data_IF_802753810867
#
_entry.id   IF_802753810867
#
_cell.length_a   1.000
_cell.length_b   1.000
_cell.length_c   1.000
_cell.angle_alpha   90.00
_cell.angle_beta   90.00
_cell.angle_gamma   90.00
#
_symmetry.space_group_name_H-M   'P 1'
#
loop_
_entity.id
_entity.type
_entity.pdbx_description
1 polymer ?
#
# COMPACT_ATOMS: atom_id res chain seq x y z
N UNK A 1 -5.75 2.09 3.06
CA UNK A 1 -4.67 1.59 2.97
C UNK A 1 -3.83 2.69 2.06
N UNK A 2 -2.51 2.67 1.97
CA UNK A 2 -1.68 3.01 1.32
C UNK A 2 -0.28 2.53 0.66
N UNK A 3 0.57 2.53 -0.34
CA UNK A 3 1.21 1.61 -1.01
C UNK A 3 1.85 2.37 -1.63
N UNK A 4 3.37 2.05 -2.36
CA UNK A 4 4.34 2.23 -3.22
C UNK A 4 3.33 2.42 -4.92
N UNK A 5 3.37 3.64 -4.98
CA UNK A 5 2.55 3.33 -6.53
C UNK A 5 3.08 2.35 -8.00
N UNK A 6 4.57 2.43 -7.54
CA UNK A 6 5.49 1.64 -8.36
C UNK A 6 5.04 -0.12 -7.99
N UNK A 7 4.70 -0.24 -6.97
CA UNK A 7 4.43 -1.79 -6.35
C UNK A 7 2.71 -2.13 -6.71
N UNK A 8 1.86 -0.96 -6.61
CA UNK A 8 0.58 -0.98 -7.08
C UNK A 8 0.51 -0.75 -8.61
N UNK A 9 1.12 -0.38 -9.30
CA UNK A 9 1.07 -0.33 -10.77
C UNK A 9 1.23 -1.87 -11.43
N UNK A 10 2.69 -2.31 -10.74
CA UNK A 10 2.88 -3.04 -11.05
C UNK A 10 2.29 -4.75 -11.00
N UNK A 11 1.65 -4.65 -9.83
CA UNK A 11 0.61 -5.97 -9.48
C UNK A 11 -0.62 -5.76 -10.09
N UNK A 12 -1.07 -4.64 -10.76
CA UNK A 12 -1.72 -4.38 -12.00
C UNK A 12 -1.64 -4.91 -13.07
N UNK A 13 -0.74 -4.63 -13.74
CA UNK A 13 0.16 -5.17 -14.53
C UNK A 13 0.43 -6.24 -15.46
N UNK A 14 0.86 -7.11 -13.84
CA UNK A 14 1.69 -8.57 -13.89
C UNK A 14 0.51 -9.35 -13.86
N UNK A 15 -0.64 -8.79 -13.14
CA UNK A 15 -1.86 -9.59 -12.82
C UNK A 15 -3.11 -9.39 -13.77
N UNK A 16 -2.68 -8.58 -14.55
CA UNK A 16 -3.76 -8.20 -15.63
C UNK A 16 -5.12 -7.80 -15.24
N UNK A 17 -5.29 -7.06 -13.92
CA UNK A 17 -6.20 -6.50 -13.15
C UNK A 17 -7.08 -5.56 -13.60
N UNK A 18 -8.35 -5.57 -13.96
CA UNK A 18 -9.09 -4.43 -15.05
C UNK A 18 -9.49 -4.17 -13.89
N UNK A 19 -8.79 -2.58 -14.19
CA UNK A 19 -9.14 -1.34 -12.68
C UNK A 19 -9.80 -0.39 -13.92
N UNK A 20 -11.13 0.32 -14.02
CA UNK A 20 -11.53 1.14 -15.03
C UNK A 20 -10.79 2.15 -15.01
N UNK A 21 -10.06 2.78 -16.16
CA UNK A 21 -9.36 3.97 -16.09
C UNK A 21 -8.04 3.92 -15.89
N UNK A 22 -7.54 2.50 -15.73
CA UNK A 22 -6.23 2.67 -15.79
C UNK A 22 -5.65 1.93 -17.69
N UNK A 23 -4.80 2.16 -17.97
CA UNK A 23 -4.10 1.89 -19.05
C UNK A 23 -3.48 0.91 -19.30
N UNK A 24 -3.11 -0.40 -19.18
CA UNK A 24 -1.72 -1.19 -18.79
C UNK A 24 -0.78 -0.89 -19.80
N UNK A 25 -1.34 -0.44 -20.86
CA UNK A 25 -0.03 0.11 -21.92
C UNK A 25 0.92 1.41 -21.92
N UNK A 26 0.29 1.93 -21.01
CA UNK A 26 0.94 3.09 -20.67
C UNK A 26 1.15 3.28 -18.82
N UNK A 27 2.11 3.18 -18.71
CA UNK A 27 3.09 2.74 -17.26
C UNK A 27 2.27 4.48 -16.54
N UNK A 28 3.19 5.62 -17.26
CA UNK A 28 3.09 7.54 -17.11
C UNK A 28 1.27 7.52 -17.01
N UNK A 29 0.18 7.12 -17.48
CA UNK A 29 -0.49 7.36 -17.35
C UNK A 29 -1.49 6.55 -16.03
N UNK A 30 -0.97 5.63 -15.78
CA UNK A 30 -1.48 4.57 -14.69
C UNK A 30 -1.25 5.69 -13.45
N UNK A 31 0.89 5.75 -13.66
CA UNK A 31 1.07 6.60 -12.14
C UNK A 31 0.20 8.43 -12.10
N UNK A 32 -0.06 8.96 -12.70
CA UNK A 32 -0.81 9.84 -13.11
C UNK A 32 -1.97 9.68 -12.70
N UNK A 33 -2.83 8.41 -12.81
CA UNK A 33 -4.22 7.79 -12.15
C UNK A 33 -4.18 7.56 -10.84
N UNK A 34 -3.11 6.95 -10.32
CA UNK A 34 -2.84 7.03 -9.10
C UNK A 34 -2.82 8.01 -8.12
N UNK A 35 -1.96 8.99 -8.98
CA UNK A 35 -1.54 10.24 -8.33
C UNK A 35 -3.53 10.99 -7.69
N UNK A 36 -3.81 11.27 -8.75
CA UNK A 36 -5.21 11.89 -8.53
C UNK A 36 -6.53 10.83 -7.73
N UNK A 37 -6.44 9.26 -7.73
CA UNK A 37 -7.24 8.99 -7.11
C UNK A 37 -6.61 9.28 -5.39
N UNK A 38 -5.26 8.58 -5.00
CA UNK A 38 -4.71 8.74 -3.96
C UNK A 38 -4.71 10.18 -3.28
N UNK A 39 -4.71 11.69 -4.02
CA UNK A 39 -4.84 12.79 -3.52
C UNK A 39 -6.32 12.83 -2.88
N UNK A 40 -7.25 12.77 -3.81
CA UNK A 40 -8.63 12.41 -3.27
C UNK A 40 -9.08 11.55 -1.79
N UNK A 41 -8.60 10.71 -1.80
CA UNK A 41 -8.52 9.64 -0.79
C UNK A 41 -7.72 10.11 0.46
N UNK A 42 -7.08 10.86 0.36
CA UNK A 42 -6.10 11.76 1.19
C UNK A 42 -7.02 12.49 1.78
N UNK A 43 -7.39 13.51 0.60
CA UNK A 43 -8.15 15.01 0.53
C UNK A 43 -9.25 14.30 1.90
N UNK A 44 -10.32 13.60 1.84
CA UNK A 44 -11.34 12.90 2.41
C UNK A 44 -10.88 12.40 3.55
N UNK A 45 -9.80 11.66 4.04
CA UNK A 45 -9.51 10.96 5.11
C UNK A 45 -8.88 12.11 5.88
N UNK A 46 -8.19 13.17 5.44
CA UNK A 46 -7.86 14.33 6.16
C UNK A 46 -9.05 15.14 7.03
N UNK A 47 -10.19 15.18 6.30
CA UNK A 47 -11.18 16.21 6.35
C UNK A 47 -12.58 15.05 7.59
N UNK A 48 -11.65 13.93 7.54
CA UNK A 48 -12.93 13.00 8.46
C UNK A 48 -12.11 12.52 9.84
N UNK A 49 -12.06 13.60 10.58
CA UNK A 49 -10.94 13.20 12.07
C UNK A 49 -11.94 12.28 12.76
N UNK A 50 -11.16 11.52 13.45
CA UNK A 50 -11.50 10.18 14.26
C UNK A 50 -12.25 9.05 13.49
N UNK A 51 -12.46 9.20 12.21
CA UNK A 51 -13.52 8.34 10.69
C UNK A 51 -12.65 7.96 10.28
N UNK A 52 -11.58 8.66 10.03
CA UNK A 52 -10.40 7.55 8.65
C UNK A 52 -8.89 7.55 9.56
N UNK A 53 -8.14 6.00 10.00
CA UNK A 53 -6.92 6.40 9.61
C UNK A 53 -6.03 5.83 8.38
N UNK A 54 -5.18 6.33 8.42
CA UNK A 54 -4.10 6.24 7.25
C UNK A 54 -3.18 4.54 7.35
N UNK A 55 -3.11 3.57 6.38
CA UNK A 55 -2.13 2.14 6.52
C UNK A 55 -1.32 2.10 5.70
N UNK A 56 -0.07 2.59 6.09
CA UNK A 56 0.77 1.95 5.35
C UNK A 56 1.03 0.92 4.83
N UNK A 57 0.92 0.17 3.87
CA UNK A 57 1.14 -1.18 3.12
C UNK A 57 2.43 -1.89 3.62
N UNK A 58 3.36 -1.26 3.87
CA UNK A 58 5.24 -1.21 3.79
C UNK A 58 5.23 -1.28 5.39
N UNK A 59 4.51 -0.53 6.09
CA UNK A 59 4.50 -0.80 7.81
C UNK A 59 4.36 -2.36 8.03
N UNK A 60 3.14 -2.00 7.50
CA UNK A 60 1.62 -3.22 8.08
C UNK A 60 2.02 -4.67 8.22
N UNK A 61 3.27 -4.70 6.95
CA UNK A 61 3.72 -6.26 6.96
C UNK A 61 5.18 -6.52 7.29
N UNK A 62 5.76 -5.44 8.07
CA UNK A 62 7.31 -4.95 8.37
C UNK A 62 6.38 -5.08 10.04
N UNK A 63 5.72 -4.18 10.59
CA UNK A 63 5.30 -4.47 11.80
C UNK A 63 4.13 -4.51 12.26
N UNK A 64 3.54 -5.71 11.82
CA UNK A 64 1.84 -6.67 11.63
C UNK A 64 1.64 -6.02 13.35
N UNK A 65 1.86 -6.95 14.05
CA UNK A 65 1.41 -6.59 15.34
C UNK A 65 1.29 -4.76 15.78
N UNK A 66 2.22 -4.15 15.83
CA UNK A 66 2.36 -2.90 16.21
C UNK A 66 0.95 -1.96 15.68
N UNK A 67 0.74 -2.29 13.76
CA UNK A 67 -0.16 -1.99 12.85
C UNK A 67 -1.65 -2.42 13.16
N UNK A 68 -1.78 -3.52 13.55
CA UNK A 68 -2.99 -4.44 13.95
C UNK A 68 -3.78 -3.18 15.06
N UNK A 69 -2.77 -3.77 16.06
CA UNK A 69 -3.16 -2.46 17.50
C UNK A 69 -3.75 -1.74 17.27
N UNK A 70 -3.21 -0.58 16.64
CA UNK A 70 -3.34 0.67 15.86
C UNK A 70 -4.32 0.94 15.25
N UNK A 71 -5.02 -0.07 14.62
CA UNK A 71 -6.06 -0.53 13.98
C UNK A 71 -7.32 -0.99 15.02
N UNK A 72 -7.00 -1.38 15.58
CA UNK A 72 -7.78 -2.70 16.41
C UNK A 72 -8.45 -1.06 17.26
N UNK A 73 -7.22 -0.67 18.10
CA UNK A 73 -7.94 0.96 18.97
C UNK A 73 -7.94 2.06 18.39
N UNK A 74 -8.30 2.39 16.70
CA UNK A 74 -9.02 2.97 15.86
C UNK A 74 -10.39 2.94 15.64
N UNK A 75 -10.70 1.13 15.82
CA UNK A 75 -12.14 1.07 15.44
C UNK A 75 -12.70 0.68 17.47
N UNK A 76 -12.39 0.50 17.98
CA UNK A 76 -12.89 0.34 19.66
C UNK A 76 -13.04 -1.24 19.76
N UNK A 77 -12.16 -1.92 19.06
CA UNK A 77 -11.89 -3.92 18.66
C UNK A 77 -11.00 -4.21 19.57
N UNK A 78 -10.89 -5.11 20.48
CA UNK A 78 -9.87 -5.42 20.90
C UNK A 78 -9.17 -6.76 20.37
N UNK A 79 -7.90 -6.30 20.51
CA UNK A 79 -6.85 -7.05 19.73
C UNK A 79 -6.81 -8.71 20.11
N UNK A 80 -6.65 -9.92 18.70
CA UNK A 80 -6.27 -10.88 19.09
C UNK A 80 -5.18 -11.22 18.67
N UNK A 81 -4.04 -12.15 19.01
CA UNK A 81 -3.29 -12.71 18.23
C UNK A 81 -3.35 -13.61 16.96
N UNK A 82 -4.84 -14.22 16.98
CA UNK A 82 -5.17 -14.69 15.58
C UNK A 82 -5.25 -13.87 13.89
N UNK A 83 -5.23 -12.17 14.82
CA UNK A 83 -5.70 -11.46 13.41
C UNK A 83 -4.01 -11.30 12.86
N UNK A 84 -2.68 -12.02 13.31
CA UNK A 84 -2.03 -11.98 12.60
C UNK A 84 -1.79 -13.29 12.14
N UNK A 85 -2.46 -14.45 11.97
CA UNK A 85 -2.41 -15.86 11.56
C UNK A 85 -3.75 -15.90 10.38
N UNK A 86 -4.17 -14.98 9.64
CA UNK A 86 -5.59 -14.76 9.05
C UNK A 86 -5.35 -16.17 8.42
N UNK A 87 -4.21 -16.42 7.53
CA UNK A 87 -4.13 -17.49 6.37
C UNK A 87 -4.64 -18.99 7.73
N UNK A 88 -4.46 -18.87 8.48
CA UNK A 88 -5.07 -20.05 9.52
C UNK A 88 -6.77 -20.32 9.43
N UNK A 89 -6.79 -19.09 9.57
CA UNK A 89 -8.75 -18.97 9.52
C UNK A 89 -9.55 -18.90 8.48
N UNK A 90 -8.88 -19.14 6.98
CA UNK A 90 -9.45 -19.52 5.35
C UNK A 90 -10.08 -20.68 5.80
N UNK A 91 -11.80 -19.93 5.44
CA UNK A 91 -12.71 -21.37 5.56
C UNK A 91 -13.68 -21.68 6.41
N UNK A 92 -12.80 -21.29 7.63
CA UNK A 92 -13.75 -21.45 9.04
C UNK A 92 -14.03 -19.91 9.60
N UNK A 93 -13.33 -18.69 9.85
CA UNK A 93 -13.89 -17.47 10.48
C UNK A 93 -13.10 -16.35 8.71
N UNK A 94 -12.32 -16.50 7.76
CA UNK A 94 -12.02 -16.01 7.34
C UNK A 94 -12.69 -16.29 5.72
N UNK A 95 -13.86 -15.31 5.12
CA UNK A 95 -14.10 -16.19 3.77
C UNK A 95 -13.64 -15.30 2.35
N UNK A 96 -13.13 -16.71 1.44
CA UNK A 96 -12.27 -16.00 0.40
C UNK A 96 -13.51 -16.13 -0.58
N UNK A 97 -13.23 -15.16 -1.34
CA UNK A 97 -13.60 -15.44 -3.27
C UNK A 97 -12.72 -15.83 -3.85
N UNK A 98 -12.42 -16.81 -4.20
CA UNK A 98 -11.66 -17.23 -5.22
C UNK A 98 -11.56 -16.83 -6.34
N UNK A 99 -12.73 -15.89 -6.96
CA UNK A 99 -12.35 -15.31 -8.53
C UNK A 99 -11.93 -13.73 -8.05
N UNK A 100 -11.52 -13.21 -6.65
CA UNK A 100 -11.06 -12.10 -6.25
C UNK A 100 -9.36 -12.16 -6.71
N UNK A 101 -8.99 -11.11 -7.53
CA UNK A 101 -7.26 -11.03 -7.92
C UNK A 101 -6.54 -11.36 -6.47
N UNK A 102 -6.97 -11.03 -5.95
CA UNK A 102 -6.08 -10.99 -3.97
C UNK A 102 -6.09 -12.35 -3.73
N UNK A 103 -7.10 -13.09 -4.01
CA UNK A 103 -7.19 -14.15 -2.93
C UNK A 103 -5.59 -15.30 -2.41
N UNK A 104 -5.36 -15.38 -3.83
CA UNK A 104 -4.24 -16.13 -4.02
C UNK A 104 -2.97 -15.34 -3.06
N UNK A 105 -2.55 -14.46 -2.91
CA UNK A 105 -1.87 -13.71 -1.69
C UNK A 105 -2.57 -14.04 0.02
N UNK A 106 -3.88 -13.55 -0.54
CA UNK A 106 -4.49 -13.69 1.13
C UNK A 106 -4.22 -15.13 1.84
N UNK A 107 -4.26 -16.17 1.09
CA UNK A 107 -3.84 -17.68 1.26
C UNK A 107 -2.33 -17.77 2.42
N UNK A 108 -1.72 -16.82 2.01
CA UNK A 108 -0.32 -16.72 2.25
C UNK A 108 -0.72 -15.94 4.09
N UNK A 109 0.79 -16.35 4.70
CA UNK A 109 0.63 -15.51 6.17
C UNK A 109 1.71 -14.27 5.37
N UNK A 110 1.23 -13.36 6.14
CA UNK A 110 2.03 -12.17 6.39
C UNK A 110 3.23 -12.39 6.00
N UNK A 111 3.79 -11.41 5.08
CA UNK A 111 5.43 -11.82 4.45
C UNK A 111 5.46 -10.51 3.70
N UNK A 112 6.86 -10.60 3.44
CA UNK A 112 7.49 -9.05 2.51
C UNK A 112 7.91 -9.41 1.71
N UNK A 113 7.47 -10.82 0.34
CA UNK A 113 8.31 -10.73 -0.86
C UNK A 113 7.12 -9.90 -1.76
N UNK A 114 6.16 -9.34 -1.65
CA UNK A 114 5.77 -8.20 -2.83
C UNK A 114 6.17 -6.76 -2.22
N UNK A 115 7.25 -6.27 -1.20
CA UNK A 115 8.02 -4.99 -0.98
C UNK A 115 8.69 -4.64 -2.47
N UNK A 116 9.54 -5.09 -2.63
CA UNK A 116 10.31 -5.18 -3.98
C UNK A 116 10.15 -5.85 -5.13
N UNK A 117 9.00 -6.58 -5.26
CA UNK A 117 8.68 -6.87 -6.48
C UNK A 117 8.74 -6.62 -7.61
N UNK A 118 8.51 -5.01 -7.46
CA UNK A 118 8.41 -4.33 -8.83
C UNK A 118 9.82 -3.41 -9.10
N UNK A 119 10.86 -3.87 -8.32
CA UNK A 119 12.16 -3.41 -9.27
C UNK A 119 12.63 -4.46 -9.99
N UNK A 120 13.33 -3.24 -11.04
CA UNK A 120 13.79 -3.24 -12.29
C UNK A 120 12.52 -3.76 -12.98
N UNK A 121 11.36 -3.58 -13.01
CA UNK A 121 10.14 -3.34 -13.34
C UNK A 121 9.88 -2.16 -14.68
N UNK A 122 10.26 -1.12 -13.99
CA UNK A 122 9.70 0.04 -15.01
C UNK A 122 11.50 0.66 -15.27
N UNK A 123 11.47 1.43 -17.00
CA UNK A 123 12.93 2.27 -17.13
C UNK A 123 12.84 3.21 -16.54
N UNK A 124 13.95 3.55 -16.49
CA UNK A 124 14.76 5.09 -15.84
C UNK A 124 13.81 5.81 -16.64
N UNK A 125 13.71 6.27 -17.74
CA UNK A 125 12.92 6.51 -18.39
C UNK A 125 11.26 7.27 -18.05
N UNK A 126 10.41 5.97 -17.43
CA UNK A 126 9.29 5.70 -16.10
C UNK A 126 9.41 6.70 -14.77
N UNK A 127 10.73 5.97 -14.55
CA UNK A 127 11.24 6.68 -13.13
C UNK A 127 11.52 7.91 -12.93
N UNK A 128 12.18 8.32 -14.03
CA UNK A 128 12.84 10.21 -13.84
C UNK A 128 11.32 10.76 -13.99
N UNK A 129 9.91 10.38 -14.22
CA UNK A 129 9.18 11.22 -14.63
C UNK A 129 8.44 11.39 -13.12
N UNK A 130 8.26 10.13 -12.33
CA UNK A 130 7.46 10.32 -10.92
C UNK A 130 7.47 11.67 -10.43
N UNK A 131 8.14 12.17 -9.95
CA UNK A 131 8.12 13.77 -9.39
C UNK A 131 6.84 14.48 -9.88
N UNK A 132 6.96 14.43 -11.56
CA UNK A 132 6.14 15.19 -11.83
C UNK A 132 4.67 14.38 -11.87
N UNK A 133 4.45 13.20 -12.38
CA UNK A 133 3.45 12.67 -12.69
C UNK A 133 2.66 12.42 -11.54
N UNK A 134 3.58 11.86 -10.39
CA UNK A 134 3.39 11.21 -9.09
C UNK A 134 3.40 11.45 -7.64
N UNK A 135 3.26 13.18 -7.98
CA UNK A 135 4.33 13.82 -6.81
C UNK A 135 4.07 13.42 -4.92
N UNK A 136 2.83 12.39 -5.23
CA UNK A 136 1.97 12.24 -3.89
C UNK A 136 3.14 10.59 -3.07
N UNK A 137 3.61 10.29 -4.47
CA UNK A 137 5.18 9.25 -3.69
C UNK A 137 6.01 9.78 -2.96
N UNK A 138 6.52 11.02 -3.09
CA UNK A 138 7.38 11.75 -2.44
C UNK A 138 6.98 12.19 -0.96
N UNK A 139 5.51 12.70 -1.28
CA UNK A 139 4.62 13.53 -0.05
C UNK A 139 4.32 12.69 1.27
N UNK A 140 4.18 11.11 0.64
CA UNK A 140 3.70 10.18 1.46
C UNK A 140 5.25 9.11 1.82
N UNK A 141 6.17 10.22 1.54
CA UNK A 141 7.78 9.61 2.14
C UNK A 141 8.35 8.65 1.17
N UNK A 142 7.51 7.49 -0.11
CA UNK A 142 8.77 6.82 -0.58
C UNK A 142 9.24 7.52 -1.62
N UNK A 143 10.91 7.05 -1.50
CA UNK A 143 12.16 8.08 -2.30
C UNK A 143 11.48 7.68 -3.75
N UNK A 144 11.39 8.35 -4.49
CA UNK A 144 11.59 8.44 -6.15
C UNK A 144 13.47 8.87 -6.69
N UNK A 145 13.78 8.84 -5.55
CA UNK A 145 15.21 9.63 -6.41
C UNK A 145 16.02 7.88 -7.16
N UNK A 146 15.73 7.18 -6.31
CA UNK A 146 16.65 5.90 -6.48
C UNK A 146 15.36 4.75 -7.19
N UNK A 147 15.81 4.09 -8.03
CA UNK A 147 15.13 2.77 -8.84
C UNK A 147 14.85 1.55 -7.79
N UNK A 148 15.79 1.39 -6.26
CA UNK A 148 15.37 0.76 -5.44
C UNK A 148 15.55 1.31 -3.95
N UNK A 149 14.48 1.76 -3.86
CA UNK A 149 14.11 2.57 -2.50
C UNK A 149 14.31 1.58 -0.92
N UNK A 150 14.59 2.26 -0.05
CA UNK A 150 14.84 1.46 0.98
C UNK A 150 13.65 1.55 1.75
N UNK A 151 12.99 0.21 1.79
CA UNK A 151 11.80 0.35 2.58
C UNK A 151 11.48 0.08 4.56
N UNK A 152 12.46 -0.34 4.89
CA UNK A 152 13.29 -0.21 5.97
C UNK A 152 12.64 1.03 7.14
N UNK A 153 12.85 1.89 6.47
CA UNK A 153 12.15 3.29 7.32
C UNK A 153 10.73 3.36 7.14
N UNK A 154 10.07 2.07 6.66
CA UNK A 154 8.73 2.53 7.10
C UNK A 154 8.25 1.27 8.56
N UNK A 155 9.14 0.80 9.19
CA UNK A 155 9.64 -0.23 10.15
C UNK A 155 9.99 0.84 11.46
N UNK A 156 10.72 2.22 11.40
CA UNK A 156 11.22 2.76 12.11
C UNK A 156 9.72 2.79 13.05
N UNK A 157 10.39 3.12 14.39
CA UNK A 157 9.73 3.05 15.77
C UNK A 157 8.92 4.48 15.72
N UNK A 158 9.62 5.80 14.80
CA UNK A 158 8.94 6.84 15.38
C UNK A 158 8.44 7.27 13.67
N UNK A 159 8.27 6.56 13.18
CA UNK A 159 7.40 6.56 11.37
C UNK A 159 6.39 7.52 11.55
N UNK A 160 5.31 7.33 12.30
CA UNK A 160 3.85 8.28 12.26
C UNK A 160 4.54 9.74 13.41
N UNK A 161 5.53 9.59 13.85
CA UNK A 161 5.76 11.15 14.36
C UNK A 161 6.11 12.28 14.06
N UNK A 162 6.65 12.42 12.53
CA UNK A 162 6.84 13.30 11.27
C UNK A 162 5.90 13.25 10.16
N UNK A 163 5.32 11.98 10.19
CA UNK A 163 4.29 12.49 9.08
C UNK A 163 2.80 12.37 9.15
N UNK A 164 2.11 12.73 10.11
CA UNK A 164 1.19 13.42 10.64
C UNK A 164 0.81 15.10 10.00
N UNK A 165 1.79 15.56 9.94
CA UNK A 165 1.48 17.00 9.36
C UNK A 165 1.14 17.21 7.90
N UNK A 166 1.62 16.17 6.61
CA UNK A 166 1.20 16.45 5.96
C UNK A 166 0.90 15.55 4.34
N UNK A 167 0.49 14.05 5.28
CA UNK A 167 0.37 12.76 4.86
C UNK A 167 -1.30 13.47 5.23
#
# INVERSE_FOLDING_TARGET
>A
MIRDARAVIHSMIERKVPVAGYNTANETSMFVKWNQEIRKMLFQCNNSPGQCIKVYYERLIQRPEEEIQRITNFLDLPFSEQMLKHHELIGAEVDLNEQEFSASQVKNSINTDALTSWFDCFSEETLGKLDDVAPFLNILGYDTSTSKPDYSTFADNDFYQFRNFYS
#
